data_IF_815851809194
#
_entry.id   IF_815851809194
#
_cell.length_a   1.000
_cell.length_b   1.000
_cell.length_c   1.000
_cell.angle_alpha   90.00
_cell.angle_beta   90.00
_cell.angle_gamma   90.00
#
_symmetry.space_group_name_H-M   'P 1'
#
loop_
_entity.id
_entity.type
_entity.pdbx_description
1 polymer ?
#
# COMPACT_ATOMS: atom_id res chain seq x y z
N UNK A 1 51.92 -19.19 24.00
CA UNK A 1 51.06 -19.45 25.33
C UNK A 1 50.24 -18.69 25.28
N UNK A 2 48.73 -18.48 24.44
CA UNK A 2 47.83 -18.10 24.73
C UNK A 2 47.39 -18.24 25.81
N UNK A 3 46.84 -17.48 27.49
CA UNK A 3 46.61 -17.68 28.44
C UNK A 3 44.74 -18.01 28.20
N UNK A 4 44.00 -19.18 28.87
CA UNK A 4 42.54 -19.31 28.70
C UNK A 4 42.15 -18.27 29.24
N UNK A 5 42.54 -17.42 29.65
CA UNK A 5 41.83 -15.54 30.42
C UNK A 5 41.64 -14.84 28.91
N UNK A 6 42.94 -14.79 27.81
CA UNK A 6 43.01 -14.07 26.59
C UNK A 6 41.53 -14.23 26.06
N UNK A 7 41.47 -15.83 25.86
CA UNK A 7 40.48 -16.59 24.37
C UNK A 7 39.48 -16.13 24.93
N UNK A 8 38.64 -15.62 26.69
CA UNK A 8 38.05 -15.61 26.83
C UNK A 8 37.01 -14.57 27.10
N UNK A 9 38.11 -13.41 27.26
CA UNK A 9 38.00 -12.10 26.65
C UNK A 9 37.68 -11.95 25.42
N UNK A 10 38.08 -12.31 24.59
CA UNK A 10 38.33 -12.35 22.71
C UNK A 10 37.05 -12.53 22.80
N UNK A 11 36.21 -14.05 23.01
CA UNK A 11 34.84 -14.41 22.95
C UNK A 11 33.90 -13.70 23.13
N UNK A 12 34.04 -13.08 24.32
CA UNK A 12 33.09 -12.30 24.77
C UNK A 12 32.76 -10.92 24.32
N UNK A 13 33.86 -10.18 23.79
CA UNK A 13 33.86 -9.52 22.42
C UNK A 13 33.16 -9.50 21.52
N UNK A 14 33.92 -10.75 20.95
CA UNK A 14 33.19 -10.93 19.27
C UNK A 14 31.61 -10.94 19.84
N UNK A 15 31.38 -12.08 20.48
CA UNK A 15 29.57 -11.98 20.79
C UNK A 15 28.46 -10.66 21.12
N UNK A 16 29.60 -9.71 21.76
CA UNK A 16 28.70 -8.35 22.59
C UNK A 16 28.95 -7.95 20.91
N UNK A 17 29.65 -8.22 19.91
CA UNK A 17 29.97 -7.58 19.01
C UNK A 17 28.61 -7.69 17.97
N UNK A 18 28.66 -9.22 17.27
CA UNK A 18 27.98 -9.95 17.03
C UNK A 18 26.44 -9.43 17.61
N UNK A 19 26.41 -9.84 18.43
CA UNK A 19 24.56 -9.10 19.09
C UNK A 19 24.06 -8.10 19.29
N UNK A 20 25.59 -6.97 18.71
CA UNK A 20 24.91 -5.57 18.72
C UNK A 20 24.91 -5.45 17.17
N UNK A 21 25.59 -5.95 16.37
CA UNK A 21 25.50 -5.89 15.02
C UNK A 21 24.07 -6.33 15.03
N UNK A 22 23.81 -7.65 15.38
CA UNK A 22 22.41 -7.84 14.80
C UNK A 22 21.32 -7.27 15.71
N UNK A 23 21.10 -6.61 16.75
CA UNK A 23 20.15 -5.88 16.97
C UNK A 23 20.20 -4.28 16.15
N UNK A 24 21.22 -3.93 15.96
CA UNK A 24 21.47 -2.64 14.93
C UNK A 24 20.70 -3.09 13.59
N UNK A 25 20.51 -4.14 12.75
CA UNK A 25 20.07 -5.00 11.47
C UNK A 25 18.80 -5.18 11.66
N UNK A 26 18.37 -5.93 12.80
CA UNK A 26 17.03 -5.86 13.59
C UNK A 26 16.08 -4.52 13.30
N UNK A 27 16.83 -3.46 13.89
CA UNK A 27 16.29 -2.02 14.03
C UNK A 27 16.05 -1.49 13.00
N UNK A 28 16.67 -1.87 11.52
CA UNK A 28 16.34 -1.28 10.43
C UNK A 28 14.55 -1.30 10.28
N UNK A 29 13.81 0.05 10.61
CA UNK A 29 12.28 -0.02 10.34
C UNK A 29 11.81 -0.87 8.80
N UNK A 30 11.42 -2.04 9.23
CA UNK A 30 10.96 -2.62 7.65
C UNK A 30 9.53 -1.83 7.34
N UNK A 31 9.23 -0.54 7.87
CA UNK A 31 8.51 0.37 7.31
C UNK A 31 8.81 0.37 5.75
N UNK A 32 8.13 -0.38 5.16
CA UNK A 32 8.14 0.04 3.86
C UNK A 32 7.77 1.68 3.91
N UNK A 33 9.19 2.62 3.41
CA UNK A 33 8.64 3.80 3.68
C UNK A 33 7.79 4.20 2.09
N UNK A 34 6.25 4.50 2.63
CA UNK A 34 5.45 4.80 2.21
C UNK A 34 5.79 6.23 1.21
N UNK A 35 6.18 6.11 -0.16
CA UNK A 35 6.52 6.84 -0.84
C UNK A 35 5.37 8.05 -1.15
N UNK A 36 6.10 9.16 0.10
CA UNK A 36 5.49 10.24 0.58
C UNK A 36 5.28 11.61 -0.53
N UNK A 37 5.55 10.86 -1.62
CA UNK A 37 5.12 12.12 -3.06
C UNK A 37 3.92 11.41 -3.60
N UNK A 38 3.12 10.73 -3.07
CA UNK A 38 1.42 10.78 -3.71
C UNK A 38 1.00 10.22 -2.61
N UNK A 39 0.95 11.67 -2.00
CA UNK A 39 -0.96 12.06 -1.10
C UNK A 39 -2.02 12.57 -1.55
N UNK A 40 -1.61 13.24 -3.47
CA UNK A 40 -2.67 13.14 -3.79
C UNK A 40 -2.06 13.38 -5.34
N UNK A 41 -3.18 12.60 -6.22
CA UNK A 41 -2.54 12.67 -7.69
C UNK A 41 -3.67 12.55 -8.57
N UNK A 42 -3.94 12.41 -9.60
CA UNK A 42 -4.72 12.00 -11.13
C UNK A 42 -3.68 10.71 -11.88
N UNK A 43 -4.29 9.55 -11.45
CA UNK A 43 -3.15 8.15 -12.70
C UNK A 43 -4.35 7.61 -13.40
N UNK A 44 -3.90 7.87 -15.00
CA UNK A 44 -4.81 6.93 -15.95
C UNK A 44 -4.50 5.82 -16.50
N UNK A 45 -5.24 4.81 -16.12
CA UNK A 45 -4.93 3.16 -16.86
C UNK A 45 -6.62 2.40 -16.86
N UNK A 46 -6.01 1.01 -16.97
CA UNK A 46 -7.13 0.10 -17.45
C UNK A 46 -7.92 -0.76 -15.71
N UNK A 47 -9.16 -0.15 -15.46
CA UNK A 47 -9.85 -1.40 -14.14
C UNK A 47 -9.87 -2.90 -14.78
N UNK A 48 -8.81 -3.96 -13.93
CA UNK A 48 -8.99 -5.12 -14.02
C UNK A 48 -10.07 -5.74 -13.00
N UNK A 49 -9.71 -5.16 -11.60
CA UNK A 49 -10.66 -5.89 -11.01
C UNK A 49 -11.56 -4.62 -9.85
N UNK A 50 -13.04 -5.09 -9.68
CA UNK A 50 -13.21 -4.22 -9.05
C UNK A 50 -13.91 -5.09 -7.65
N UNK A 51 -13.35 -5.05 -6.17
CA UNK A 51 -14.21 -5.47 -5.58
C UNK A 51 -14.98 -5.44 -4.44
N UNK A 52 -15.92 -5.51 -4.13
CA UNK A 52 -16.85 -4.98 -3.19
C UNK A 52 -16.34 -4.65 -1.62
N UNK A 53 -16.35 -3.54 -0.73
CA UNK A 53 -16.06 -3.58 0.28
C UNK A 53 -17.63 -3.27 1.48
N UNK A 54 -17.23 -2.84 2.50
CA UNK A 54 -18.83 -2.96 3.73
C UNK A 54 -19.15 -1.06 3.15
N UNK A 55 -20.63 -1.56 3.60
CA UNK A 55 -20.98 0.18 3.60
C UNK A 55 -20.87 0.13 1.83
N UNK A 56 -21.24 -0.37 0.44
CA UNK A 56 -21.08 -0.31 -0.29
C UNK A 56 -20.25 0.28 -1.39
N UNK A 57 -18.97 0.61 -0.41
CA UNK A 57 -18.02 0.96 -1.04
C UNK A 57 -17.07 -0.14 -1.89
N UNK A 58 -16.64 0.66 -2.48
CA UNK A 58 -15.56 -0.66 -3.48
C UNK A 58 -14.32 -0.49 -3.64
N UNK A 59 -13.36 -1.46 -3.48
CA UNK A 59 -11.83 -1.50 -4.04
C UNK A 59 -11.62 -1.41 -5.70
N UNK A 60 -11.22 -0.42 -6.58
CA UNK A 60 -10.72 -0.76 -7.71
C UNK A 60 -8.68 -1.21 -8.03
N UNK A 61 -8.96 -2.24 -8.49
CA UNK A 61 -7.65 -2.27 -9.05
C UNK A 61 -7.14 -1.64 -10.59
N UNK A 62 -5.50 -1.51 -10.88
CA UNK A 62 -5.60 -1.31 -11.69
C UNK A 62 -4.49 -2.20 -12.24
N UNK A 63 -4.10 -2.09 -13.66
CA UNK A 63 -3.07 -2.71 -14.30
C UNK A 63 -1.69 -2.42 -14.09
N UNK A 64 -1.58 -1.44 -13.96
CA UNK A 64 0.02 -0.72 -13.60
C UNK A 64 0.61 -1.82 -12.20
N UNK A 65 -0.09 -1.42 -11.41
CA UNK A 65 0.22 -2.39 -9.57
C UNK A 65 -1.05 -3.40 -8.97
N UNK A 66 -0.13 -4.76 -8.61
CA UNK A 66 -1.25 -5.50 -8.10
C UNK A 66 -1.25 -5.10 -6.38
N UNK A 67 -0.06 -4.17 -6.24
CA UNK A 67 -0.46 -3.57 -4.78
C UNK A 67 -0.79 -2.30 -4.77
N UNK A 68 -1.79 -1.54 -5.62
CA UNK A 68 -2.31 -0.27 -5.48
C UNK A 68 -3.96 -0.36 -5.36
N UNK A 69 -4.30 -0.06 -4.43
CA UNK A 69 -5.92 -0.11 -4.82
C UNK A 69 -6.58 1.58 -4.89
N UNK A 70 -7.61 1.50 -5.24
CA UNK A 70 -8.37 3.06 -5.35
C UNK A 70 -9.87 2.49 -4.47
N UNK A 71 -10.21 3.27 -3.11
CA UNK A 71 -10.95 2.76 -2.77
C UNK A 71 -12.05 3.59 -3.09
N UNK A 72 -13.68 3.56 -3.75
CA UNK A 72 -14.75 4.27 -3.57
C UNK A 72 -15.60 4.15 -2.47
N UNK A 73 -15.91 5.33 -1.70
CA UNK A 73 -16.94 5.39 -0.41
C UNK A 73 -17.97 6.06 -0.60
N UNK A 74 -18.04 6.98 -2.08
CA UNK A 74 -19.06 7.23 -2.89
C UNK A 74 -20.18 6.43 -3.30
N UNK A 75 -21.62 6.64 -3.04
CA UNK A 75 -22.26 5.15 -4.18
C UNK A 75 -22.31 5.70 -5.44
N UNK A 76 -22.23 6.81 -5.94
CA UNK A 76 -22.44 7.10 -7.29
C UNK A 76 -21.03 6.92 -7.95
N UNK A 77 -19.65 6.81 -7.58
CA UNK A 77 -18.07 6.58 -7.73
C UNK A 77 -18.26 5.00 -7.82
N UNK A 78 -19.05 4.27 -6.89
CA UNK A 78 -18.83 3.28 -6.59
C UNK A 78 -19.45 2.29 -7.70
N UNK A 79 -20.69 2.98 -8.11
CA UNK A 79 -21.90 2.34 -8.75
C UNK A 79 -21.07 2.66 -10.31
N UNK A 80 -20.25 3.31 -10.39
CA UNK A 80 -19.77 4.12 -11.56
C UNK A 80 -18.54 3.11 -11.75
N UNK A 81 -17.98 2.70 -11.16
CA UNK A 81 -16.83 1.51 -11.07
C UNK A 81 -17.09 0.01 -11.52
N UNK A 82 -18.43 -0.22 -11.05
CA UNK A 82 -19.17 -1.31 -11.07
C UNK A 82 -19.31 -1.21 -12.80
N UNK A 83 -19.85 -0.25 -13.11
CA UNK A 83 -20.39 -0.18 -14.32
C UNK A 83 -19.37 -0.24 -15.85
N UNK A 84 -18.31 0.60 -15.30
CA UNK A 84 -17.05 0.36 -15.83
C UNK A 84 -16.17 -0.52 -16.51
N UNK A 85 -16.11 -1.92 -15.38
CA UNK A 85 -15.28 -3.15 -15.12
C UNK A 85 -16.23 -3.75 -16.79
N UNK A 86 -17.50 -3.89 -16.45
CA UNK A 86 -18.27 -4.87 -16.99
C UNK A 86 -18.37 -4.19 -18.77
N UNK A 87 -18.62 -2.87 -18.55
CA UNK A 87 -19.39 -2.08 -20.01
C UNK A 87 -18.20 -1.37 -20.42
N UNK A 88 -16.76 -1.02 -19.94
CA UNK A 88 -15.93 0.17 -20.42
C UNK A 88 -14.30 -0.90 -20.98
N UNK A 89 -14.02 -1.30 -21.81
CA UNK A 89 -12.81 -1.68 -22.31
C UNK A 89 -11.52 -1.19 -22.42
N UNK A 90 -11.59 0.24 -22.05
CA UNK A 90 -10.49 1.35 -21.87
C UNK A 90 -10.14 1.95 -21.39
N UNK A 91 -9.20 2.98 -20.84
CA UNK A 91 -8.29 3.99 -19.84
C UNK A 91 -9.60 4.22 -18.66
N UNK A 92 -9.21 4.79 -17.97
CA UNK A 92 -10.16 5.29 -17.11
C UNK A 92 -9.10 6.23 -16.43
N UNK A 93 -9.66 7.57 -15.94
CA UNK A 93 -8.97 8.47 -15.16
C UNK A 93 -9.88 8.56 -14.25
N UNK A 94 -8.83 8.86 -12.65
CA UNK A 94 -9.00 8.35 -11.77
C UNK A 94 -7.96 9.17 -10.80
N UNK A 95 -8.85 10.20 -9.66
CA UNK A 95 -7.77 11.30 -9.18
C UNK A 95 -8.38 10.91 -7.70
N UNK A 96 -7.39 10.79 -6.98
CA UNK A 96 -7.05 10.58 -5.56
C UNK A 96 -6.05 10.97 -4.53
N UNK A 97 -6.53 10.43 -3.74
CA UNK A 97 -5.53 11.01 -2.30
C UNK A 97 -5.11 9.87 -1.35
N UNK A 98 -4.25 9.95 -0.61
CA UNK A 98 -4.01 9.30 0.63
C UNK A 98 -4.81 9.22 1.50
N UNK A 99 -5.62 8.09 2.13
CA UNK A 99 -6.11 8.04 3.30
C UNK A 99 -5.73 8.67 4.61
N UNK A 100 -6.60 9.72 5.17
CA UNK A 100 -6.02 10.74 6.58
C UNK A 100 -6.47 10.37 7.99
N UNK A 101 -5.74 10.23 9.14
CA UNK A 101 -6.46 10.04 10.19
C UNK A 101 -8.03 9.63 10.29
N UNK A 102 -8.78 11.42 9.71
CA UNK A 102 -10.08 10.48 9.59
C UNK A 102 -10.56 9.84 8.60
N UNK A 103 -10.35 9.13 7.73
CA UNK A 103 -10.63 8.04 6.86
C UNK A 103 -10.30 6.82 7.56
N UNK A 104 -9.23 6.84 8.79
CA UNK A 104 -9.34 5.79 9.42
C UNK A 104 -10.47 4.86 9.37
N UNK A 105 -11.82 5.24 9.37
CA UNK A 105 -12.84 4.25 9.70
C UNK A 105 -13.87 3.73 8.21
N UNK A 106 -12.73 4.04 7.18
CA UNK A 106 -13.37 3.25 5.69
C UNK A 106 -13.61 2.33 5.42
N UNK A 107 -14.37 1.92 4.66
CA UNK A 107 -14.59 0.36 4.48
C UNK A 107 -13.34 -0.43 4.20
N UNK A 108 -12.62 0.08 3.09
CA UNK A 108 -11.17 -0.68 2.78
C UNK A 108 -10.03 -0.10 3.42
N UNK A 109 -10.33 0.14 5.56
CA UNK A 109 -9.45 0.56 6.15
C UNK A 109 -8.93 -1.15 5.83
N UNK A 110 -9.28 -1.99 6.00
CA UNK A 110 -8.45 -3.62 6.32
C UNK A 110 -7.76 -3.64 5.07
N UNK A 111 -8.07 -3.48 3.98
CA UNK A 111 -6.73 -3.67 3.18
C UNK A 111 -5.67 -2.38 3.04
N UNK A 112 -6.12 -1.27 3.94
CA UNK A 112 -4.62 -0.05 4.52
C UNK A 112 -3.90 -1.03 5.36
N UNK A 113 -4.42 -1.56 6.48
CA UNK A 113 -3.76 -2.48 7.22
C UNK A 113 -2.81 -3.25 6.83
N UNK A 114 -2.41 -3.96 5.78
CA UNK A 114 -2.29 -5.32 4.88
C UNK A 114 -1.10 -4.07 4.41
N UNK A 115 0.54 -4.35 5.22
CA UNK A 115 1.72 -3.86 4.57
C UNK A 115 1.99 -4.29 3.01
N UNK A 116 1.36 -5.19 2.93
CA UNK A 116 1.62 -5.58 0.99
C UNK A 116 0.94 -4.69 0.19
N UNK A 117 -0.05 -4.11 0.73
CA UNK A 117 -1.21 -3.04 -0.13
C UNK A 117 -0.97 -1.68 0.04
N UNK A 118 -0.80 -0.61 -0.66
CA UNK A 118 -1.16 0.51 -0.33
C UNK A 118 -2.60 1.12 -1.04
N UNK A 119 -3.41 1.74 -0.59
CA UNK A 119 -4.51 2.09 -0.88
C UNK A 119 -4.86 3.66 -0.55
N UNK A 120 -5.31 3.98 -1.93
CA UNK A 120 -5.86 5.64 -1.74
C UNK A 120 -7.37 5.49 -1.66
N UNK A 121 -7.75 6.56 -1.32
CA UNK A 121 -9.33 7.19 -1.82
C UNK A 121 -9.41 8.09 -3.04
N UNK A 122 -10.54 7.32 -3.77
CA UNK A 122 -10.68 8.01 -5.28
C UNK A 122 -11.71 8.82 -4.94
N UNK A 123 -11.44 9.89 -5.69
CA UNK A 123 -12.22 11.37 -5.30
C UNK A 123 -13.07 11.65 -7.23
N UNK A 124 -12.49 10.76 -8.15
CA UNK A 124 -13.17 10.89 -8.99
C UNK A 124 -12.75 9.26 -10.20
N UNK A 125 -13.74 9.40 -11.00
CA UNK A 125 -13.34 7.73 -11.76
C UNK A 125 -14.22 8.51 -13.27
N UNK A 126 -13.37 8.59 -14.30
CA UNK A 126 -13.78 9.54 -15.32
C UNK A 126 -13.50 8.12 -16.59
N UNK A 127 -13.98 7.27 -18.10
CA UNK A 127 -13.86 7.10 -18.97
C UNK A 127 -12.85 7.41 -19.80
N UNK A 128 -12.33 7.25 -20.21
CA UNK A 128 -11.56 7.98 -21.53
C UNK A 128 -11.62 6.96 -22.98
N UNK A 129 -12.01 8.10 -23.88
CA UNK A 129 -12.96 7.27 -24.92
C UNK A 129 -11.35 6.45 -25.46
N UNK A 130 -11.90 5.19 -26.08
CA UNK A 130 -11.37 4.18 -26.79
C UNK A 130 -10.52 4.89 -28.09
N UNK A 131 -9.10 4.41 -28.39
CA UNK A 131 -9.00 5.05 -29.92
C UNK A 131 -8.95 4.43 -30.76
#
# INVERSE_FOLDING_TARGET
MVTKAKLHRRVIVLVLFLSGVALLLAACPLERARPSFTRAGVMRDTIYSVEERGLGAVMVWVTHSDSEGYCFTDRELADRARTLIREHNGEVVIQFREAGVLDSLNPCARTEADPQYTVYLGESLTPVPAR
#
